data_IF_808438140218
#
_entry.id   IF_808438140218
#
_cell.length_a   1.000
_cell.length_b   1.000
_cell.length_c   1.000
_cell.angle_alpha   90.00
_cell.angle_beta   90.00
_cell.angle_gamma   90.00
#
_symmetry.space_group_name_H-M   'P 1'
#
loop_
_entity.id
_entity.type
_entity.pdbx_description
1 polymer ?
#
# COMPACT_ATOMS: atom_id res chain seq x y z
N UNK A 1 13.22 0.17 23.71
CA UNK A 1 13.10 -0.73 22.54
C UNK A 1 12.38 -0.04 21.19
N UNK A 2 12.79 1.12 20.74
CA UNK A 2 12.15 1.80 19.38
C UNK A 2 13.31 1.57 18.75
N UNK A 3 14.34 1.34 18.62
CA UNK A 3 15.80 1.57 17.68
C UNK A 3 15.62 1.25 16.62
N UNK A 4 14.84 -0.14 16.37
CA UNK A 4 14.59 -1.29 14.61
C UNK A 4 13.53 0.09 13.78
N UNK A 5 12.86 0.75 14.40
CA UNK A 5 12.17 1.64 13.20
C UNK A 5 13.03 3.01 13.10
N UNK A 6 13.76 3.07 14.27
CA UNK A 6 14.92 4.67 13.79
C UNK A 6 15.68 4.47 12.92
N UNK A 7 15.84 3.40 12.71
CA UNK A 7 17.35 2.32 11.82
C UNK A 7 16.76 2.92 10.21
N UNK A 8 15.64 2.57 10.26
CA UNK A 8 14.87 2.07 9.02
C UNK A 8 14.73 3.38 8.53
N UNK A 9 14.25 4.69 9.67
CA UNK A 9 14.30 5.88 9.21
C UNK A 9 15.13 6.83 8.57
N UNK A 10 16.19 6.68 9.13
CA UNK A 10 18.06 6.66 9.36
C UNK A 10 18.37 6.79 7.78
N UNK A 11 17.91 5.99 6.88
CA UNK A 11 18.42 5.37 5.64
C UNK A 11 17.77 6.91 5.09
N UNK A 12 16.30 7.27 5.34
CA UNK A 12 15.87 8.54 4.09
C UNK A 12 16.15 9.66 4.71
N UNK A 13 17.51 9.90 5.57
CA UNK A 13 17.47 11.32 6.11
C UNK A 13 19.15 11.63 5.58
N UNK A 14 19.07 13.08 4.88
CA UNK A 14 20.36 12.91 4.50
C UNK A 14 21.02 13.78 4.92
N UNK A 15 21.87 12.99 5.19
CA UNK A 15 23.72 13.16 6.33
C UNK A 15 24.54 13.70 4.97
N UNK A 16 24.95 14.74 5.17
CA UNK A 16 26.06 15.44 4.68
C UNK A 16 27.65 15.03 5.44
N UNK A 17 27.81 14.13 4.96
CA UNK A 17 29.67 14.02 5.35
C UNK A 17 29.90 12.98 4.56
N UNK A 18 31.37 13.07 3.65
CA UNK A 18 32.46 12.15 3.01
C UNK A 18 32.82 10.82 3.34
N UNK A 19 33.24 10.37 2.31
CA UNK A 19 33.75 9.15 1.84
C UNK A 19 34.02 7.79 2.21
N UNK A 20 32.92 6.89 2.27
CA UNK A 20 33.67 5.61 2.63
C UNK A 20 33.32 4.70 1.14
N UNK A 21 34.36 4.27 0.73
CA UNK A 21 34.36 3.63 -0.63
C UNK A 21 33.42 2.04 -0.24
N UNK A 22 32.60 1.72 -0.93
CA UNK A 22 31.72 0.36 -0.79
C UNK A 22 32.39 -0.95 -1.50
N UNK A 23 33.41 -1.39 -1.26
CA UNK A 23 33.68 -2.67 -1.42
C UNK A 23 32.22 -3.98 -1.99
N UNK A 24 32.49 -4.27 -2.84
CA UNK A 24 31.39 -5.32 -3.91
C UNK A 24 30.82 -6.69 -2.52
N UNK A 25 29.95 -7.22 -2.39
CA UNK A 25 29.21 -8.02 -1.95
C UNK A 25 28.64 -8.11 -0.51
N UNK A 26 27.42 -7.64 -0.43
CA UNK A 26 27.09 -8.06 0.95
C UNK A 26 25.65 -7.85 0.40
N UNK A 27 25.12 -9.16 0.12
CA UNK A 27 23.59 -9.19 0.17
C UNK A 27 22.37 -8.59 1.26
N UNK A 28 22.06 -7.57 1.27
CA UNK A 28 21.66 -6.68 1.95
C UNK A 28 19.77 -7.59 1.69
N UNK A 29 20.34 -8.17 3.11
CA UNK A 29 19.24 -8.81 3.75
C UNK A 29 18.35 -7.67 4.56
N UNK A 30 17.14 -6.96 3.85
CA UNK A 30 16.24 -6.11 3.91
C UNK A 30 15.27 -7.13 4.63
N UNK A 31 15.00 -6.92 6.13
CA UNK A 31 13.65 -7.75 6.46
C UNK A 31 12.95 -7.41 5.69
N UNK A 32 12.62 -9.35 5.33
CA UNK A 32 11.57 -9.50 4.81
C UNK A 32 9.79 -8.89 5.05
N UNK A 33 9.97 -8.57 6.67
CA UNK A 33 8.59 -8.21 6.97
C UNK A 33 8.52 -6.76 6.79
N UNK A 34 9.42 -5.64 7.06
CA UNK A 34 9.32 -4.41 6.92
C UNK A 34 8.30 -3.93 5.78
N UNK A 35 8.20 -4.72 4.60
CA UNK A 35 7.65 -4.48 3.87
C UNK A 35 5.74 -5.14 3.59
N UNK A 36 5.87 -5.87 4.21
CA UNK A 36 4.60 -7.11 4.28
C UNK A 36 3.80 -6.87 5.51
N UNK A 37 4.13 -5.92 6.44
CA UNK A 37 2.90 -5.53 7.48
C UNK A 37 1.61 -4.67 7.08
N UNK A 38 0.98 -4.72 7.55
CA UNK A 38 -0.66 -3.98 7.02
C UNK A 38 -0.57 -2.74 6.79
N UNK A 39 -0.05 -1.87 7.88
CA UNK A 39 0.11 -0.95 8.00
C UNK A 39 0.91 0.02 6.60
N UNK A 40 1.90 -0.96 6.43
CA UNK A 40 2.45 -0.43 5.28
C UNK A 40 1.76 -0.94 3.93
N UNK A 41 1.21 -1.86 3.40
CA UNK A 41 0.56 -2.34 2.35
C UNK A 41 -0.79 -1.21 1.98
N UNK A 42 -1.40 -0.95 3.42
CA UNK A 42 -2.65 0.22 3.07
C UNK A 42 -2.05 1.76 3.29
N UNK A 43 -0.75 2.37 3.57
CA UNK A 43 -0.77 3.58 3.96
C UNK A 43 0.93 3.76 3.11
N UNK A 44 1.65 3.16 2.56
CA UNK A 44 2.78 3.51 2.05
C UNK A 44 2.97 2.35 0.85
N UNK A 45 2.49 1.08 0.48
CA UNK A 45 3.05 0.82 -0.34
C UNK A 45 2.15 1.16 -1.92
N UNK A 46 2.75 1.55 -2.72
CA UNK A 46 2.32 2.57 -3.59
C UNK A 46 1.98 3.76 -3.77
N UNK A 47 1.99 4.49 -2.60
CA UNK A 47 1.39 5.79 -2.01
C UNK A 47 3.10 6.76 -1.93
N UNK A 48 3.87 6.17 -1.41
CA UNK A 48 5.03 7.00 -0.92
C UNK A 48 6.24 6.79 -2.72
N UNK A 49 6.52 7.80 -2.82
CA UNK A 49 7.49 7.96 -4.56
C UNK A 49 8.88 6.80 -4.00
N UNK A 50 8.96 6.61 -5.09
CA UNK A 50 10.45 6.08 -4.94
C UNK A 50 11.25 6.95 -4.78
N UNK A 51 12.46 6.93 -3.72
CA UNK A 51 13.53 7.70 -3.92
C UNK A 51 14.92 6.87 -4.74
N UNK A 52 14.86 5.71 -4.76
CA UNK A 52 16.03 5.33 -5.48
C UNK A 52 16.64 5.44 -7.08
N UNK A 53 18.06 6.39 -6.31
CA UNK A 53 18.34 7.19 -7.97
C UNK A 53 18.70 6.35 -9.05
N UNK A 54 18.83 4.55 -9.09
CA UNK A 54 18.67 3.82 -9.52
C UNK A 54 17.96 3.29 -9.94
N UNK A 55 18.13 2.32 -11.77
CA UNK A 55 17.04 2.09 -12.55
C UNK A 55 17.06 0.98 -11.73
N UNK A 56 15.56 0.63 -11.53
CA UNK A 56 15.22 -1.03 -10.86
C UNK A 56 13.93 -1.24 -11.43
N UNK A 57 13.36 -2.82 -11.22
CA UNK A 57 12.37 -3.09 -11.48
C UNK A 57 11.28 -2.19 -10.98
N UNK A 58 10.81 -1.31 -11.72
CA UNK A 58 9.56 -0.91 -10.96
C UNK A 58 7.84 -0.87 -10.76
N UNK A 59 7.94 -2.19 -11.51
CA UNK A 59 7.16 -3.48 -11.09
C UNK A 59 6.82 -4.14 -9.76
N UNK A 60 8.26 -4.08 -9.11
CA UNK A 60 8.35 -5.25 -8.21
C UNK A 60 8.91 -4.09 -6.88
N UNK A 61 9.33 -3.03 -7.14
CA UNK A 61 9.51 -1.84 -6.22
C UNK A 61 8.16 -1.69 -5.39
N UNK A 62 8.09 -1.30 -3.98
CA UNK A 62 6.74 -1.31 -3.59
C UNK A 62 6.33 0.49 -3.56
N UNK A 63 7.05 1.08 -3.65
CA UNK A 63 7.30 2.89 -4.09
C UNK A 63 6.68 3.52 -5.48
N UNK A 64 5.82 4.25 -5.37
CA UNK A 64 5.49 5.13 -6.35
C UNK A 64 6.54 5.51 -7.48
N UNK A 65 5.98 4.89 -8.57
CA UNK A 65 6.55 5.75 -10.23
C UNK A 65 6.21 6.59 -10.90
N UNK A 66 6.58 7.54 -11.56
CA UNK A 66 5.99 8.41 -12.31
C UNK A 66 5.30 7.75 -13.65
N UNK A 67 3.70 8.00 -13.61
CA UNK A 67 3.01 7.26 -14.43
C UNK A 67 2.53 5.90 -14.44
N UNK A 68 3.15 5.49 -13.13
CA UNK A 68 2.40 4.02 -12.99
C UNK A 68 0.92 3.47 -12.93
N UNK A 69 0.50 2.46 -13.08
CA UNK A 69 -0.82 2.35 -12.97
C UNK A 69 -1.39 2.06 -11.80
N UNK A 70 0.03 1.36 -10.47
CA UNK A 70 -0.14 0.81 -9.28
C UNK A 70 -0.21 2.11 -8.32
N UNK A 71 0.36 3.46 -8.72
CA UNK A 71 0.10 4.55 -7.75
C UNK A 71 -0.90 4.80 -7.41
N UNK A 72 -1.17 5.24 -5.97
CA UNK A 72 -2.48 4.89 -4.92
C UNK A 72 -2.20 6.60 -4.46
N UNK A 73 -3.22 7.22 -3.89
CA UNK A 73 -3.05 8.15 -3.46
C UNK A 73 -3.13 7.84 -1.70
N UNK A 74 -2.52 8.39 -0.91
CA UNK A 74 -2.41 8.01 0.39
C UNK A 74 -4.16 8.60 1.09
N UNK A 75 -4.64 7.62 1.49
CA UNK A 75 -5.89 7.30 2.31
C UNK A 75 -6.56 8.57 3.54
N UNK A 76 -5.10 8.98 4.20
CA UNK A 76 -4.66 9.82 5.25
C UNK A 76 -5.30 10.73 4.44
N UNK A 77 -4.77 11.07 3.14
CA UNK A 77 -4.45 12.80 3.08
C UNK A 77 -6.51 12.46 2.03
N UNK A 78 -6.38 11.70 1.26
CA UNK A 78 -7.73 11.66 0.24
C UNK A 78 -8.90 11.05 0.39
N UNK A 79 -9.79 11.06 0.40
CA UNK A 79 -11.36 10.24 1.48
C UNK A 79 -11.64 10.13 0.21
N UNK A 80 -10.99 8.64 -0.60
CA UNK A 80 -11.93 7.61 -1.52
C UNK A 80 -12.15 6.44 -0.63
N UNK A 81 -13.16 6.05 -1.41
CA UNK A 81 -13.86 4.49 -0.79
C UNK A 81 -13.39 3.44 -1.78
N UNK A 82 -12.90 2.28 -0.78
CA UNK A 82 -12.53 1.03 -1.46
C UNK A 82 -13.38 0.24 -2.88
N UNK A 83 -14.42 1.59 -3.66
CA UNK A 83 -15.22 1.14 -4.37
C UNK A 83 -14.44 1.42 -6.00
N UNK A 84 -14.60 1.17 -7.11
CA UNK A 84 -14.10 1.27 -8.02
C UNK A 84 -15.20 2.09 -9.35
N UNK A 85 -13.83 3.50 -9.25
CA UNK A 85 -14.75 4.45 -10.19
C UNK A 85 -15.04 4.48 -11.43
N UNK A 86 -16.41 4.39 -11.35
CA UNK A 86 -16.99 4.08 -13.24
C UNK A 86 -15.78 4.59 -14.57
N UNK A 87 -16.04 5.88 -14.01
CA UNK A 87 -15.26 6.87 -14.89
C UNK A 87 -13.70 6.15 -15.23
N UNK A 88 -13.47 6.38 -14.37
CA UNK A 88 -11.52 5.86 -14.51
C UNK A 88 -11.50 4.14 -14.60
N UNK A 89 -12.72 3.74 -15.06
CA UNK A 89 -12.82 2.37 -15.61
C UNK A 89 -12.78 2.73 -17.19
N UNK A 90 -13.42 3.60 -17.58
CA UNK A 90 -13.66 3.87 -18.66
C UNK A 90 -12.66 4.71 -19.42
N UNK A 91 -11.41 4.80 -18.97
CA UNK A 91 -10.03 5.59 -18.90
C UNK A 91 -9.60 6.68 -18.69
N UNK A 92 -10.08 7.59 -18.16
CA UNK A 92 -9.90 8.71 -17.66
C UNK A 92 -11.11 8.90 -16.36
N UNK A 93 -10.67 9.74 -15.08
CA UNK A 93 -11.74 10.44 -14.29
C UNK A 93 -11.71 11.89 -14.61
N UNK A 94 -12.45 12.95 -14.94
CA UNK A 94 -12.08 13.72 -14.27
C UNK A 94 -11.95 14.32 -13.32
N UNK A 95 -12.64 14.11 -12.09
CA UNK A 95 -12.10 14.33 -10.75
C UNK A 95 -10.97 14.57 -10.26
N UNK A 96 -9.96 13.64 -10.78
CA UNK A 96 -8.85 13.56 -10.13
C UNK A 96 -8.58 12.88 -8.94
N UNK A 97 -7.43 13.50 -8.01
CA UNK A 97 -7.18 13.39 -6.41
C UNK A 97 -8.65 13.62 -5.49
N UNK A 98 -9.72 14.29 -6.30
CA UNK A 98 -10.77 14.94 -5.16
C UNK A 98 -11.96 13.50 -5.99
N UNK A 99 -11.42 12.43 -6.43
CA UNK A 99 -12.44 11.32 -6.67
C UNK A 99 -12.92 10.81 -5.61
N UNK A 100 -13.83 10.06 -5.20
CA UNK A 100 -14.57 9.93 -3.67
C UNK A 100 -14.57 7.76 -4.19
N UNK A 101 -13.77 7.70 -4.94
CA UNK A 101 -13.40 5.95 -5.80
C UNK A 101 -12.50 5.46 -5.88
N UNK A 102 -11.68 4.56 -5.71
CA UNK A 102 -11.03 4.25 -6.34
C UNK A 102 -10.64 4.17 -7.46
N UNK A 103 -9.15 4.66 -7.86
CA UNK A 103 -8.75 4.61 -9.18
C UNK A 103 -7.64 3.37 -9.48
N UNK A 104 -8.26 1.87 -9.35
CA UNK A 104 -7.64 1.04 -9.66
C UNK A 104 -7.31 0.32 -9.18
N UNK A 105 -7.03 -0.96 -9.21
CA UNK A 105 -6.86 -2.44 -8.34
C UNK A 105 -6.35 -1.82 -7.34
N UNK A 106 -5.30 -1.50 -7.11
CA UNK A 106 -4.51 -1.54 -6.16
C UNK A 106 -5.36 -0.23 -5.01
N UNK A 107 -6.11 0.84 -5.27
CA UNK A 107 -6.82 1.96 -4.57
C UNK A 107 -7.79 0.90 -4.32
N UNK A 108 -8.15 0.05 -4.71
CA UNK A 108 -10.07 -0.54 -4.40
C UNK A 108 -9.34 -1.60 -3.11
N UNK A 109 -8.55 -2.82 -3.14
CA UNK A 109 -8.12 -3.84 -2.42
C UNK A 109 -7.11 -3.46 -1.23
N UNK A 110 -6.52 -2.41 -1.47
CA UNK A 110 -5.19 -2.39 -0.44
C UNK A 110 -6.04 -1.03 0.72
N UNK A 111 -7.28 -0.43 0.10
CA UNK A 111 -7.74 0.32 1.10
C UNK A 111 -8.14 -0.26 2.51
N UNK A 112 -7.85 0.95 3.59
CA UNK A 112 -7.65 0.67 5.05
C UNK A 112 -9.26 -0.59 5.56
N UNK A 113 -9.95 -0.13 4.52
CA UNK A 113 -11.89 -0.44 4.59
C UNK A 113 -12.01 -1.96 3.45
N UNK A 114 -11.28 -2.28 3.18
CA UNK A 114 -11.00 -3.61 1.97
C UNK A 114 -9.94 -4.50 2.45
N UNK A 115 -8.61 -4.28 2.79
CA UNK A 115 -7.02 -4.95 2.55
C UNK A 115 -7.59 -5.84 4.10
N UNK A 116 -7.28 -7.50 3.38
CA UNK A 116 -7.48 -8.40 4.68
C UNK A 116 -8.61 -8.81 4.49
N UNK A 117 -9.95 -7.97 4.46
CA UNK A 117 -11.11 -8.27 5.09
C UNK A 117 -12.06 -9.43 4.47
N UNK A 118 -11.51 -10.27 3.77
CA UNK A 118 -11.64 -11.63 3.14
C UNK A 118 -10.63 -12.24 2.79
N UNK A 119 -11.16 -13.50 3.00
CA UNK A 119 -9.82 -15.17 2.97
C UNK A 119 -9.23 -15.19 1.70
N UNK A 120 -8.18 -15.47 1.27
CA UNK A 120 -7.96 -15.44 0.03
C UNK A 120 -8.13 -17.15 -0.17
N UNK A 121 -8.80 -17.35 -1.18
CA UNK A 121 -8.98 -18.84 -1.89
C UNK A 121 -8.25 -19.06 -1.96
N UNK A 122 -6.52 -18.83 -2.40
CA UNK A 122 -5.56 -19.95 -2.30
C UNK A 122 -4.83 -20.22 -0.83
N UNK A 123 -5.34 -19.66 -0.21
CA UNK A 123 -4.89 -19.56 1.11
C UNK A 123 -3.19 -19.23 1.52
N UNK A 124 -2.51 -20.33 2.47
CA UNK A 124 -1.31 -20.30 2.61
C UNK A 124 -0.38 -20.82 1.37
N UNK A 125 -1.02 -21.17 0.01
CA UNK A 125 -0.34 -21.32 -1.02
C UNK A 125 -0.60 -20.51 -2.19
N UNK A 126 -1.11 -19.39 -1.92
CA UNK A 126 -1.13 -18.26 -2.72
C UNK A 126 0.20 -17.37 -2.78
N UNK A 127 0.53 -17.72 -4.32
CA UNK A 127 2.05 -17.29 -4.61
C UNK A 127 2.34 -15.81 -5.20
N UNK A 128 0.84 -15.26 -5.30
CA UNK A 128 0.82 -13.93 -5.57
C UNK A 128 2.00 -13.31 -4.33
N UNK A 129 3.06 -12.59 -4.93
CA UNK A 129 3.59 -11.15 -4.09
C UNK A 129 2.67 -9.89 -4.03
N UNK A 130 1.66 -9.87 -3.79
CA UNK A 130 0.89 -8.90 -3.57
C UNK A 130 -0.64 -9.39 -3.42
N UNK A 131 -1.18 -9.99 -2.15
CA UNK A 131 -2.29 -10.57 -2.39
C UNK A 131 -2.83 -9.71 -1.35
N UNK A 132 -4.11 -9.50 -1.67
CA UNK A 132 -4.96 -8.66 -0.76
C UNK A 132 -5.97 -9.10 0.06
N UNK A 133 -5.70 -9.85 -0.07
CA UNK A 133 -6.69 -11.14 0.92
C UNK A 133 -6.32 -11.73 2.08
N UNK A 134 -6.44 -12.36 3.36
CA UNK A 134 -5.59 -12.97 4.18
C UNK A 134 -5.11 -13.74 3.98
N UNK A 135 -4.17 -15.00 4.35
CA UNK A 135 -4.28 -16.27 4.02
C UNK A 135 -3.75 -17.53 4.79
N UNK A 136 -4.25 -16.46 6.40
CA UNK A 136 -4.72 -17.26 7.53
C UNK A 136 -6.03 -16.73 8.47
N UNK A 137 -6.50 -17.16 9.78
CA UNK A 137 -7.33 -16.66 10.40
C UNK A 137 -7.03 -15.35 10.98
N UNK A 138 -5.62 -15.36 10.77
CA UNK A 138 -4.86 -14.25 12.01
C UNK A 138 -4.74 -12.79 11.06
N UNK A 139 -4.67 -13.16 10.03
CA UNK A 139 -4.24 -11.82 9.16
C UNK A 139 -6.09 -11.68 8.97
N UNK A 140 -6.84 -11.95 8.98
CA UNK A 140 -8.45 -11.56 8.50
C UNK A 140 -8.32 -10.52 9.45
N UNK A 141 -8.63 -9.23 9.11
CA UNK A 141 -9.39 -8.01 10.00
C UNK A 141 -10.47 -7.96 9.53
N UNK A 142 -11.10 -8.03 10.38
CA UNK A 142 -12.75 -7.30 11.17
C UNK A 142 -12.57 -5.65 11.08
N UNK A 143 -13.37 -5.32 10.42
CA UNK A 143 -13.39 -3.58 10.60
C UNK A 143 -14.51 -3.46 12.08
N UNK A 144 -14.71 -2.81 13.21
CA UNK A 144 -15.39 -2.84 13.58
C UNK A 144 -16.54 -2.07 12.77
N UNK A 145 -17.46 -2.57 13.33
CA UNK A 145 -19.09 -2.11 12.51
C UNK A 145 -19.38 -0.09 12.69
N UNK A 146 -19.38 0.59 12.05
CA UNK A 146 -19.63 2.13 11.54
C UNK A 146 -20.80 1.30 11.67
N UNK A 147 -21.81 1.88 12.92
CA UNK A 147 -22.99 1.95 12.99
C UNK A 147 -23.75 2.93 12.25
N UNK A 148 -23.25 2.68 10.52
CA UNK A 148 -24.43 3.57 9.74
C UNK A 148 -25.73 3.25 10.35
N UNK A 149 -26.30 4.25 11.23
CA UNK A 149 -28.17 4.37 11.01
C UNK A 149 -28.14 3.89 10.21
N UNK A 150 -29.37 2.90 9.97
CA UNK A 150 -30.59 2.28 9.25
C UNK A 150 -32.02 3.33 9.73
N UNK A 151 -31.82 4.45 9.21
CA UNK A 151 -32.89 4.51 9.72
C UNK A 151 -34.03 4.39 8.82
N UNK A 152 -34.71 3.69 9.26
CA UNK A 152 -35.63 2.96 8.66
C UNK A 152 -36.67 3.69 8.52
N UNK A 153 -37.40 5.04 8.16
CA UNK A 153 -38.02 5.88 8.25
C UNK A 153 -39.67 4.72 7.89
N UNK A 154 -40.76 4.67 8.77
CA UNK A 154 -41.66 4.08 8.63
C UNK A 154 -42.50 5.44 7.75
N UNK A 155 -43.09 5.23 6.28
CA UNK A 155 -44.67 5.45 5.95
C UNK A 155 -44.86 4.52 5.18
#
# INVERSE_FOLDING_TARGET
>A
HYEPALVALQRFLPSNSDDVVVEEGEDFDVPVDAFSCDNFRMFEFKVKKCALARSHDWTACPFAHPGEKARRRDPRKYHYSGSACPDFRKGACKRGDACEYAHGVFECWLHPARYRTQPCKDGTHCRRRVCFFAHTQEQLRVLPYSSSSSAVSPE
#
